data_IF_917863943867
#
_entry.id   IF_917863943867
#
_cell.length_a   1.000
_cell.length_b   1.000
_cell.length_c   1.000
_cell.angle_alpha   90.00
_cell.angle_beta   90.00
_cell.angle_gamma   90.00
#
_symmetry.space_group_name_H-M   'P 1'
#
loop_
_entity.id
_entity.type
_entity.pdbx_description
1 polymer ?
#
# COMPACT_ATOMS: atom_id res chain seq x y z
N UNK A 1 -2.32 -1.10 12.29
CA UNK A 1 -1.59 -1.54 10.99
C UNK A 1 -2.47 -2.77 10.53
N UNK A 2 -3.38 -2.35 9.41
CA UNK A 2 -4.66 -3.24 9.25
C UNK A 2 -4.02 -3.74 7.57
N UNK A 3 -3.34 -4.26 7.61
CA UNK A 3 -2.42 -5.48 6.31
C UNK A 3 -3.59 -6.60 6.60
N UNK A 4 -3.82 -6.80 5.20
CA UNK A 4 -4.51 -8.24 4.87
C UNK A 4 -6.46 -7.27 5.44
N UNK A 5 -6.75 -8.02 6.33
CA UNK A 5 -8.56 -8.23 6.50
C UNK A 5 -8.44 -7.28 7.30
N UNK A 6 -7.90 -6.50 8.29
CA UNK A 6 -8.06 -5.64 9.15
C UNK A 6 -8.13 -4.10 8.32
N UNK A 7 -7.75 -4.25 6.78
CA UNK A 7 -8.25 -3.02 6.24
C UNK A 7 -6.94 -1.68 6.68
N UNK A 8 -6.92 -0.84 5.74
CA UNK A 8 -6.03 0.12 5.66
C UNK A 8 -6.68 1.58 4.82
N UNK A 9 -6.36 3.04 5.18
CA UNK A 9 -6.64 3.93 4.60
C UNK A 9 -5.96 4.61 3.68
N UNK A 10 -5.55 5.16 2.01
CA UNK A 10 -5.29 5.75 1.18
C UNK A 10 -6.07 7.16 0.99
N UNK A 11 -4.93 8.22 1.18
CA UNK A 11 -5.60 9.62 0.32
C UNK A 11 -5.93 9.41 -0.97
N UNK A 12 -7.00 10.09 -1.39
CA UNK A 12 -7.14 10.45 -3.20
C UNK A 12 -6.03 10.00 -4.12
N UNK A 13 -5.33 11.45 -3.51
CA UNK A 13 -4.03 11.64 -4.35
C UNK A 13 -2.89 10.46 -4.79
N UNK A 14 -2.84 9.95 -3.57
CA UNK A 14 -2.17 8.50 -3.43
C UNK A 14 -2.66 7.30 -4.00
N UNK A 15 -4.11 7.09 -3.98
CA UNK A 15 -4.64 6.14 -5.13
C UNK A 15 -4.33 6.61 -6.17
N UNK A 16 -4.48 7.91 -6.77
CA UNK A 16 -4.13 8.51 -7.80
C UNK A 16 -2.94 7.57 -8.56
N UNK A 17 -2.14 8.40 -7.81
CA UNK A 17 -0.64 7.82 -8.20
C UNK A 17 -0.36 6.32 -8.67
N UNK A 18 -0.70 5.75 -7.33
CA UNK A 18 -0.70 4.01 -7.21
C UNK A 18 -1.54 3.54 -8.46
N UNK A 19 -2.61 4.07 -9.01
CA UNK A 19 -3.55 3.18 -9.91
C UNK A 19 -2.87 3.11 -11.14
N UNK A 20 -2.09 4.60 -11.34
CA UNK A 20 -1.54 4.50 -12.98
C UNK A 20 -0.17 3.39 -13.25
N UNK A 21 0.37 2.76 -11.69
CA UNK A 21 1.31 2.35 -11.94
C UNK A 21 1.00 0.61 -10.99
N UNK A 22 -0.06 0.44 -10.75
CA UNK A 22 -0.16 -0.92 -9.95
C UNK A 22 0.24 -2.19 -10.67
N UNK A 23 -0.05 -1.70 -11.85
CA UNK A 23 0.29 -3.13 -12.72
C UNK A 23 2.06 -3.65 -12.87
N UNK A 24 2.95 -2.54 -12.89
CA UNK A 24 4.42 -2.39 -12.87
C UNK A 24 4.77 -2.79 -11.64
N UNK A 25 3.85 -2.38 -10.25
CA UNK A 25 3.96 -2.77 -9.19
C UNK A 25 4.64 -4.66 -8.33
N UNK A 26 3.51 -5.00 -9.13
CA UNK A 26 2.93 -6.43 -9.49
C UNK A 26 4.66 -7.29 -9.88
N UNK A 27 4.91 -6.30 -10.97
CA UNK A 27 5.75 -6.69 -11.90
C UNK A 27 7.49 -6.90 -11.70
N UNK A 28 7.47 -5.87 -10.80
CA UNK A 28 8.76 -5.63 -9.63
C UNK A 28 8.79 -6.46 -8.58
N UNK A 29 7.73 -6.25 -8.08
CA UNK A 29 7.49 -7.10 -6.64
C UNK A 29 7.16 -8.34 -6.64
N UNK A 30 7.59 -9.16 -7.72
CA UNK A 30 7.18 -10.97 -7.83
C UNK A 30 8.04 -11.53 -6.47
N UNK A 31 8.44 -11.25 -5.42
CA UNK A 31 8.56 -11.92 -4.65
C UNK A 31 7.72 -11.62 -3.39
N UNK A 32 6.64 -10.60 -3.62
CA UNK A 32 5.80 -10.52 -2.68
C UNK A 32 4.57 -10.89 -3.12
N UNK A 33 3.90 -11.74 -1.98
CA UNK A 33 2.58 -12.67 -2.38
C UNK A 33 1.07 -11.86 -1.78
N UNK A 34 1.48 -10.85 -1.17
CA UNK A 34 0.28 -10.31 -0.23
C UNK A 34 0.11 -8.72 -1.32
N UNK A 35 -0.94 -8.39 -1.55
CA UNK A 35 -1.59 -7.47 -2.06
C UNK A 35 -1.17 -6.53 -1.26
N UNK A 36 -2.06 -6.06 -0.30
CA UNK A 36 -1.27 -4.91 0.81
C UNK A 36 0.20 -4.74 0.93
N UNK A 37 0.77 -5.26 1.26
CA UNK A 37 1.86 -5.38 1.23
C UNK A 37 2.93 -4.75 -0.49
N UNK A 38 2.72 -5.24 -1.41
CA UNK A 38 2.79 -4.78 -2.85
C UNK A 38 2.32 -2.77 -2.61
N UNK A 39 0.86 -2.84 -2.09
CA UNK A 39 0.41 -1.53 -1.64
C UNK A 39 1.14 -0.70 -1.08
N UNK A 40 1.84 -1.24 0.22
CA UNK A 40 2.71 -0.79 0.74
C UNK A 40 3.87 -0.15 0.42
N UNK A 41 4.73 -1.31 0.25
CA UNK A 41 6.29 -0.57 -0.72
C UNK A 41 5.87 0.19 -1.43
N UNK A 42 5.07 -0.35 -2.30
CA UNK A 42 4.53 1.44 -3.18
C UNK A 42 4.64 2.28 -2.62
N UNK A 43 3.76 2.49 -1.49
CA UNK A 43 3.32 3.92 -1.27
C UNK A 43 4.68 4.56 -0.67
N UNK A 44 5.60 3.59 -0.12
CA UNK A 44 6.79 3.66 0.84
C UNK A 44 7.88 4.40 -0.75
N UNK A 45 7.82 3.91 -1.82
CA UNK A 45 8.29 4.35 -3.23
C UNK A 45 8.30 5.87 -3.51
N UNK A 46 6.75 5.69 -3.17
CA UNK A 46 6.43 7.20 -3.79
C UNK A 46 7.02 7.83 -2.45
N UNK A 47 7.54 7.73 -1.36
CA UNK A 47 7.84 8.60 -0.03
C UNK A 47 6.99 8.84 1.04
N UNK A 48 5.96 7.79 1.12
CA UNK A 48 4.85 7.90 1.87
C UNK A 48 5.00 6.85 2.78
N UNK A 49 4.83 7.46 3.91
CA UNK A 49 5.52 6.52 5.05
C UNK A 49 4.54 5.85 5.90
N UNK A 50 4.68 4.74 6.32
CA UNK A 50 3.25 3.86 7.49
C UNK A 50 3.17 4.93 8.18
N UNK A 51 1.65 5.71 8.62
CA UNK A 51 0.82 5.93 9.55
C UNK A 51 0.28 5.24 10.71
N UNK A 52 0.61 4.95 12.01
CA UNK A 52 -0.48 3.91 12.68
C UNK A 52 -1.67 5.19 13.21
N UNK A 53 -2.53 4.31 12.44
CA UNK A 53 -3.62 5.08 13.54
C UNK A 53 -4.89 4.31 14.31
N UNK A 54 -5.27 5.52 15.74
CA UNK A 54 -6.00 4.32 16.68
C UNK A 54 -7.18 4.34 16.04
N UNK A 55 -7.89 2.90 15.97
CA UNK A 55 -8.71 1.94 15.60
C UNK A 55 -8.68 1.52 14.42
N UNK A 56 -7.71 1.36 13.67
CA UNK A 56 -6.95 0.22 12.83
C UNK A 56 -5.77 -0.56 13.78
N UNK A 57 -6.51 -2.22 13.42
CA UNK A 57 -6.01 -2.33 14.54
C UNK A 57 -4.28 -3.23 14.02
N UNK A 58 -3.31 -3.35 15.14
CA UNK A 58 -2.11 -3.73 14.78
C UNK A 58 -2.59 -5.68 13.59
#
# INVERSE_FOLDING_TARGET
MGYGGAGYALSYALVEALASEIDGCIQSYKHLFFSDYISHSRSADLGVDLKTEKGIPR
#
